data_IF_212564515914
#
_entry.id   IF_212564515914
#
_cell.length_a   1.000
_cell.length_b   1.000
_cell.length_c   1.000
_cell.angle_alpha   90.00
_cell.angle_beta   90.00
_cell.angle_gamma   90.00
#
_symmetry.space_group_name_H-M   'P 1'
#
loop_
_entity.id
_entity.type
_entity.pdbx_description
1 polymer ?
#
# COMPACT_ATOMS: atom_id res chain seq x y z
N UNK A 1 2.26 -9.93 0.35
CA UNK A 1 3.16 -10.28 1.77
C UNK A 1 2.56 -11.08 2.69
N UNK A 2 1.13 -10.30 3.45
CA UNK A 2 0.94 -11.55 4.57
C UNK A 2 0.49 -12.51 4.22
N UNK A 3 -0.03 -12.72 3.34
CA UNK A 3 -0.21 -14.50 2.60
C UNK A 3 0.95 -15.28 2.30
N UNK A 4 2.11 -14.85 1.93
CA UNK A 4 3.21 -15.49 1.94
C UNK A 4 3.93 -16.00 3.13
N UNK A 5 3.65 -15.15 4.14
CA UNK A 5 4.29 -15.19 5.66
C UNK A 5 3.50 -16.19 6.10
N UNK A 6 1.94 -16.42 6.06
CA UNK A 6 1.00 -17.26 6.09
C UNK A 6 1.68 -18.81 5.81
N UNK A 7 1.88 -18.81 4.62
CA UNK A 7 2.37 -20.17 3.93
C UNK A 7 3.64 -20.41 4.36
N UNK A 8 4.66 -19.76 4.64
CA UNK A 8 5.99 -20.08 5.13
C UNK A 8 5.52 -20.58 6.49
N UNK A 9 5.74 -21.60 6.80
CA UNK A 9 5.82 -22.76 8.52
C UNK A 9 6.22 -22.01 9.50
N UNK A 10 5.75 -20.83 9.97
CA UNK A 10 6.12 -19.30 11.24
C UNK A 10 6.10 -20.19 12.59
N UNK A 11 4.96 -21.39 12.20
CA UNK A 11 5.06 -22.52 13.37
C UNK A 11 6.43 -23.08 13.89
N UNK A 12 7.07 -23.30 12.47
CA UNK A 12 8.51 -24.34 12.59
C UNK A 12 9.52 -23.70 12.44
N UNK A 13 9.69 -22.38 12.28
CA UNK A 13 10.86 -21.37 12.47
C UNK A 13 11.07 -20.99 13.85
N UNK A 14 12.01 -20.86 13.89
CA UNK A 14 13.24 -20.23 15.00
C UNK A 14 12.70 -19.44 15.59
N UNK A 15 12.26 -18.64 17.06
CA UNK A 15 12.00 -18.47 18.05
C UNK A 15 12.00 -16.14 17.25
N UNK A 16 13.46 -16.24 17.11
CA UNK A 16 14.12 -15.43 16.33
C UNK A 16 13.66 -14.90 14.99
N UNK A 17 13.32 -15.52 13.92
CA UNK A 17 12.53 -15.62 12.61
C UNK A 17 10.85 -15.36 12.87
N UNK A 18 10.24 -16.00 14.01
CA UNK A 18 8.52 -15.18 14.21
C UNK A 18 8.86 -14.16 14.54
N UNK A 19 9.98 -13.15 15.40
CA UNK A 19 9.77 -12.31 15.79
C UNK A 19 10.09 -11.02 14.59
N UNK A 20 10.68 -11.89 13.43
CA UNK A 20 11.59 -10.93 12.88
C UNK A 20 9.81 -10.71 11.62
N UNK A 21 9.15 -11.83 11.43
CA UNK A 21 7.57 -11.70 10.31
C UNK A 21 6.84 -11.57 11.61
N UNK A 22 6.54 -11.18 12.60
CA UNK A 22 5.49 -10.69 13.29
C UNK A 22 5.82 -8.68 13.47
N UNK A 23 7.25 -8.31 13.14
CA UNK A 23 7.69 -7.24 12.69
C UNK A 23 7.11 -6.83 11.68
N UNK A 24 7.33 -7.83 10.75
CA UNK A 24 7.20 -7.07 9.33
C UNK A 24 5.81 -7.11 9.05
N UNK A 25 4.72 -8.01 9.53
CA UNK A 25 3.69 -8.23 8.89
C UNK A 25 2.95 -6.65 9.77
N UNK A 26 3.07 -6.69 11.22
CA UNK A 26 2.73 -5.37 11.66
C UNK A 26 3.40 -4.31 11.12
N UNK A 27 4.41 -4.03 10.17
CA UNK A 27 4.61 -2.83 9.25
C UNK A 27 4.43 -2.99 8.00
N UNK A 28 3.35 -3.86 7.66
CA UNK A 28 2.91 -4.57 6.08
C UNK A 28 1.14 -4.07 6.46
N UNK A 29 1.05 -4.42 7.71
CA UNK A 29 -0.55 -3.94 8.20
C UNK A 29 -0.54 -2.42 8.30
N UNK A 30 0.52 -1.80 8.79
CA UNK A 30 0.55 -0.12 8.90
C UNK A 30 1.75 -0.39 7.58
N UNK A 31 1.41 -0.54 6.45
CA UNK A 31 2.39 0.03 4.95
C UNK A 31 2.85 0.95 5.19
N UNK A 32 3.86 1.46 4.85
CA UNK A 32 4.55 3.38 5.57
C UNK A 32 3.45 3.83 4.57
N UNK A 33 2.65 4.39 5.07
CA UNK A 33 2.19 5.78 4.67
C UNK A 33 3.34 6.64 4.89
N UNK A 34 4.15 6.44 3.54
CA UNK A 34 5.57 7.16 3.95
C UNK A 34 5.02 8.77 3.28
N UNK A 35 4.70 8.87 4.88
CA UNK A 35 4.25 10.53 5.77
C UNK A 35 5.47 11.14 5.06
N UNK A 36 6.04 10.83 4.17
CA UNK A 36 7.05 12.00 3.90
C UNK A 36 6.60 13.58 3.22
N UNK A 37 5.35 13.74 3.03
CA UNK A 37 4.88 14.91 3.10
C UNK A 37 3.52 14.12 3.37
N UNK A 38 2.44 14.56 4.87
CA UNK A 38 1.04 14.27 4.29
C UNK A 38 0.05 15.08 3.80
N UNK A 39 0.00 14.49 2.01
CA UNK A 39 0.15 15.64 0.79
C UNK A 39 -0.75 14.56 0.03
N UNK A 40 -0.04 13.09 -0.41
CA UNK A 40 -0.86 12.21 -0.54
C UNK A 40 -0.46 10.96 -0.34
N UNK A 41 -1.52 10.04 1.03
CA UNK A 41 -1.74 9.10 0.68
C UNK A 41 -1.69 8.12 -0.72
N UNK A 42 -0.54 7.81 -1.08
CA UNK A 42 0.23 7.12 -2.20
C UNK A 42 -0.78 5.44 -2.32
N UNK A 43 -2.35 5.54 -1.77
CA UNK A 43 -2.70 4.66 -1.95
C UNK A 43 -2.93 4.97 -3.76
N UNK A 44 -3.01 3.75 -4.60
CA UNK A 44 -3.89 3.81 -5.88
C UNK A 44 -4.88 4.41 -6.21
N UNK A 45 -5.51 4.64 -5.08
CA UNK A 45 -7.10 5.52 -5.36
C UNK A 45 -6.91 6.76 -5.35
N UNK A 46 -6.11 7.46 -4.93
CA UNK A 46 -5.69 9.25 -5.05
C UNK A 46 -5.36 9.42 -6.44
N UNK A 47 -4.37 8.35 -6.86
CA UNK A 47 -3.68 8.64 -8.24
C UNK A 47 -5.01 8.41 -8.69
N UNK A 48 -5.73 7.53 -8.49
CA UNK A 48 -6.64 6.90 -9.78
C UNK A 48 -7.19 8.59 -10.15
N UNK A 49 -8.20 9.15 -8.80
CA UNK A 49 -8.96 10.14 -8.71
C UNK A 49 -8.45 10.96 -9.61
N UNK A 50 -7.29 11.65 -9.15
CA UNK A 50 -6.47 12.62 -10.18
C UNK A 50 -6.57 12.29 -11.76
N UNK A 51 -6.08 11.46 -11.97
CA UNK A 51 -6.15 10.64 -13.21
C UNK A 51 -7.49 10.99 -13.91
N UNK A 52 -8.59 10.16 -13.25
CA UNK A 52 -9.97 10.74 -13.68
C UNK A 52 -10.27 11.93 -14.06
N UNK A 53 -10.46 13.05 -12.76
CA UNK A 53 -10.25 14.46 -12.95
C UNK A 53 -9.73 14.85 -13.76
N UNK A 54 -8.52 14.82 -14.29
CA UNK A 54 -7.77 15.24 -15.04
C UNK A 54 -8.22 15.07 -16.39
N UNK A 55 -8.64 13.73 -16.98
CA UNK A 55 -8.90 13.18 -17.94
C UNK A 55 -10.96 13.93 -18.20
N UNK A 56 -11.30 13.70 -17.03
CA UNK A 56 -12.67 14.54 -17.23
C UNK A 56 -12.65 16.18 -17.75
N UNK A 57 -11.38 16.88 -17.03
CA UNK A 57 -11.36 18.41 -17.69
C UNK A 57 -10.80 18.38 -19.11
N UNK A 58 -9.83 17.29 -19.02
CA UNK A 58 -9.68 17.36 -20.87
C UNK A 58 -10.71 16.90 -21.77
N UNK A 59 -11.67 16.01 -21.51
CA UNK A 59 -12.78 15.51 -22.21
C UNK A 59 -13.64 16.61 -21.94
N UNK A 60 -13.97 17.64 -21.34
CA UNK A 60 -14.31 18.99 -20.83
C UNK A 60 -14.23 19.82 -22.12
N UNK A 61 -12.63 20.21 -22.14
CA UNK A 61 -11.92 20.96 -23.25
C UNK A 61 -11.82 20.71 -24.71
N UNK A 62 -12.20 19.05 -24.82
CA UNK A 62 -12.32 18.78 -25.74
C UNK A 62 -13.51 19.03 -26.62
N UNK A 63 -14.78 18.88 -25.53
CA UNK A 63 -16.07 18.74 -26.10
C UNK A 63 -16.64 20.19 -26.44
N UNK A 64 -15.80 21.48 -25.71
CA UNK A 64 -16.36 22.59 -26.06
C UNK A 64 -15.24 23.19 -27.98
#
# INVERSE_FOLDING_TARGET
LVYAVYDCQWYNAPPQEVRILSLILLKTQNPLTLSGAKLFELSANSFTTIVKTSLSYLSVLRAI
#
